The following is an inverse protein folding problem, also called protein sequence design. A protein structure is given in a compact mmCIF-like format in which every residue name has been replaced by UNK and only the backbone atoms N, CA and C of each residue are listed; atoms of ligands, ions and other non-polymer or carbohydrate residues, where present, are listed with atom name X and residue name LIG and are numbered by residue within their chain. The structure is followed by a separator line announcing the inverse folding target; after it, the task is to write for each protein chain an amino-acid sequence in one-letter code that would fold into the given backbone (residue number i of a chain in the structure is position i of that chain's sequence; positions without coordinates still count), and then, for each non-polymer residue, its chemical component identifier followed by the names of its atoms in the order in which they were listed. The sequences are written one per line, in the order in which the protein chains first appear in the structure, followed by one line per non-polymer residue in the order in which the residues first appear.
data_IF_761888668037
#
_entry.id   IF_761888668037
#
_cell.length_a   1.000
_cell.length_b   1.000
_cell.length_c   1.000
_cell.angle_alpha   90.00
_cell.angle_beta   90.00
_cell.angle_gamma   90.00
#
_symmetry.space_group_name_H-M   'P 1'
#
loop_
_entity.id
_entity.type
_entity.pdbx_description
1 polymer ?
#
# COMPACT_ATOMS: atom_id res chain seq x y z
N UNK A 1 -10.61 1.18 21.35
CA UNK A 1 -9.82 0.42 20.26
C UNK A 1 -9.16 0.44 19.69
N UNK A 2 -8.50 -0.96 19.18
CA UNK A 2 -7.22 -1.07 18.60
C UNK A 2 -7.11 -1.02 17.36
N UNK A 3 -6.68 0.50 17.35
CA UNK A 3 -6.60 1.19 15.66
C UNK A 3 -5.47 0.81 14.60
N UNK A 4 -5.28 -0.73 15.28
CA UNK A 4 -4.13 -1.96 14.18
C UNK A 4 -5.26 -2.99 13.67
N UNK A 5 -6.32 -3.08 14.31
CA UNK A 5 -6.65 -4.00 13.62
C UNK A 5 -7.87 -3.66 12.49
N UNK A 6 -7.76 -4.51 11.22
CA UNK A 6 -8.18 -3.61 10.30
C UNK A 6 -9.12 -5.85 9.51
N UNK A 7 -10.21 -5.27 9.06
CA UNK A 7 -10.49 -6.80 8.53
C UNK A 7 -9.07 -7.28 7.14
N UNK A 8 -9.14 -8.77 8.09
CA UNK A 8 -8.06 -9.42 7.39
C UNK A 8 -6.91 -9.08 7.06
N UNK A 9 -6.21 -8.57 8.53
CA UNK A 9 -4.86 -8.03 8.55
C UNK A 9 -5.13 -7.94 10.55
N UNK A 10 -4.75 -8.67 11.14
CA UNK A 10 -4.68 -8.81 12.33
C UNK A 10 -3.35 -7.83 12.54
N UNK A 11 -3.38 -6.66 13.64
CA UNK A 11 -1.72 -5.89 13.76
C UNK A 11 -1.23 -5.25 12.32
N UNK A 12 -2.13 -4.42 11.76
CA UNK A 12 -1.59 -3.78 10.49
C UNK A 12 -0.75 -2.57 10.74
N UNK A 13 0.35 -1.93 9.88
CA UNK A 13 1.03 -1.06 10.18
C UNK A 13 0.35 0.14 10.93
N UNK A 14 0.51 1.10 11.41
CA UNK A 14 0.61 2.74 11.52
C UNK A 14 1.33 3.22 10.39
N UNK A 15 0.66 4.22 9.72
CA UNK A 15 1.42 5.37 8.48
C UNK A 15 2.64 5.17 8.40
N UNK A 16 3.69 5.02 8.30
CA UNK A 16 4.87 5.96 8.40
C UNK A 16 4.92 7.30 8.79
N UNK A 17 4.35 7.95 8.56
CA UNK A 17 4.05 9.42 8.85
C UNK A 17 3.82 9.68 9.97
N UNK A 18 3.32 8.54 10.74
CA UNK A 18 3.19 8.40 12.24
C UNK A 18 3.52 7.99 12.87
N UNK A 19 5.12 7.22 12.46
CA UNK A 19 6.34 6.77 13.56
C UNK A 19 5.53 4.83 13.15
N UNK A 20 4.99 4.19 11.82
CA UNK A 20 4.75 2.85 12.03
C UNK A 20 6.04 2.27 11.07
N UNK A 21 6.05 1.03 11.52
CA UNK A 21 7.04 0.21 10.30
C UNK A 21 7.03 -0.19 8.85
N UNK A 22 7.45 -0.54 8.30
CA UNK A 22 8.24 -0.46 6.76
C UNK A 22 7.37 -0.99 6.13
N UNK A 23 5.87 -2.04 6.47
CA UNK A 23 5.07 -2.28 5.92
C UNK A 23 3.93 -1.80 5.97
N UNK A 24 3.97 -0.37 6.41
CA UNK A 24 2.87 0.74 5.69
C UNK A 24 3.13 1.38 4.57
N UNK A 25 4.42 0.94 4.36
CA UNK A 25 4.75 1.27 2.77
C UNK A 25 3.99 0.76 1.28
N UNK A 26 3.05 -0.41 2.00
CA UNK A 26 1.98 -0.56 1.20
C UNK A 26 0.70 0.59 0.87
N UNK A 27 0.88 1.46 1.71
CA UNK A 27 -0.21 2.64 1.92
C UNK A 27 0.67 3.75 1.68
N UNK A 28 1.33 4.12 1.06
CA UNK A 28 2.20 5.53 0.66
C UNK A 28 2.11 5.78 -0.78
N UNK A 29 1.53 6.44 -1.27
CA UNK A 29 0.75 7.62 -2.07
C UNK A 29 2.43 6.88 -2.84
N UNK A 30 2.83 7.54 -4.34
CA UNK A 30 3.19 7.52 -5.54
C UNK A 30 4.39 8.33 -5.16
N UNK A 31 5.64 8.11 -5.67
CA UNK A 31 6.84 8.76 -5.59
C UNK A 31 6.71 9.44 -6.44
N UNK A 32 7.20 11.31 -6.18
CA UNK A 32 7.26 12.11 -7.41
C UNK A 32 5.76 13.10 -6.88
N UNK A 33 4.76 12.87 -6.79
CA UNK A 33 3.78 13.76 -6.62
C UNK A 33 3.64 14.51 -5.37
N UNK A 34 3.14 15.64 -5.23
CA UNK A 34 2.56 16.58 -3.84
C UNK A 34 1.68 15.72 -3.30
N UNK A 35 2.08 16.15 -1.71
CA UNK A 35 1.55 15.49 -1.01
C UNK A 35 0.81 16.62 0.07
N UNK A 36 -0.74 16.14 0.53
CA UNK A 36 -0.84 16.54 1.85
C UNK A 36 -0.35 17.01 3.08
N UNK A 37 0.60 16.10 2.93
CA UNK A 37 1.28 15.65 4.60
C UNK A 37 2.88 15.22 4.25
N UNK A 38 2.86 16.26 3.01
CA UNK A 38 4.47 16.06 2.52
C UNK A 38 5.75 16.70 3.35
N UNK A 39 4.91 17.44 4.10
CA UNK A 39 6.38 17.52 5.59
C UNK A 39 6.38 16.73 6.36
N UNK A 40 5.88 15.65 6.88
CA UNK A 40 5.47 14.28 7.69
C UNK A 40 6.17 12.93 7.05
N UNK A 41 6.14 13.01 5.88
CA UNK A 41 6.34 12.37 4.96
C UNK A 41 7.46 11.31 5.33
N UNK A 42 7.65 10.37 5.48
CA UNK A 42 8.83 9.52 5.89
C UNK A 42 9.05 8.56 4.18
N UNK A 43 8.04 8.01 3.78
CA UNK A 43 8.23 7.68 2.48
C UNK A 43 9.57 6.90 2.26
N UNK A 44 10.33 8.66 1.40
CA UNK A 44 11.85 7.99 0.87
C UNK A 44 12.76 7.91 1.95
N UNK A 45 13.08 8.21 3.23
CA UNK A 45 14.24 7.66 4.04
C UNK A 45 13.45 6.06 4.70
N UNK A 46 12.25 5.81 4.84
CA UNK A 46 12.37 4.28 4.76
C UNK A 46 12.30 3.48 3.40
N UNK A 47 12.38 3.93 2.41
CA UNK A 47 12.88 3.38 1.17
C UNK A 47 14.52 2.90 1.07
N UNK A 48 15.20 4.06 1.47
CA UNK A 48 16.59 4.11 1.57
C UNK A 48 16.80 3.51 2.53
N UNK A 49 16.21 2.86 3.85
CA UNK A 49 16.35 2.43 5.45
C UNK A 49 16.23 0.95 4.42
N UNK A 50 15.13 0.74 3.80
CA UNK A 50 15.11 -0.71 3.49
C UNK A 50 15.92 -0.72 2.02
N UNK A 51 16.82 -0.05 1.88
CA UNK A 51 17.57 -0.27 0.29
C UNK A 51 17.03 -0.55 -0.92
N UNK A 52 15.71 -0.19 -1.20
CA UNK A 52 15.13 0.43 -2.16
C UNK A 52 14.89 1.62 -2.68
N UNK A 53 14.92 1.86 -4.24
CA UNK A 53 14.99 2.85 -5.35
C UNK A 53 13.16 3.27 -5.23
N UNK A 54 13.44 4.85 -5.44
CA UNK A 54 11.62 5.00 -5.86
C UNK A 54 10.99 4.80 -6.85
N UNK A 55 12.01 4.14 -8.21
CA UNK A 55 11.45 3.45 -9.54
C UNK A 55 11.05 2.03 -9.32
N UNK A 56 11.78 1.09 -8.12
CA UNK A 56 11.69 -0.21 -7.60
C UNK A 56 10.49 -0.20 -7.31
N UNK A 57 10.11 0.79 -6.03
CA UNK A 57 9.00 1.02 -5.20
C UNK A 57 7.42 0.87 -6.17
N UNK A 58 7.72 1.61 -7.33
CA UNK A 58 6.76 2.11 -7.91
C UNK A 58 6.83 0.86 -9.31
N UNK A 59 7.12 0.29 -9.44
CA UNK A 59 7.55 -1.04 -10.24
C UNK A 59 6.65 -2.07 -9.53
N UNK A 60 7.33 -2.38 -8.21
CA UNK A 60 6.63 -3.50 -7.26
C UNK A 60 4.77 -3.18 -7.87
N UNK A 61 4.49 -1.91 -7.07
CA UNK A 61 3.69 -1.44 -6.66
C UNK A 61 2.51 -1.57 -7.98
N UNK A 62 3.38 -0.78 -9.41
CA UNK A 62 2.25 -1.07 -10.63
C UNK A 62 2.35 -2.45 -10.87
N UNK A 63 3.26 -3.09 -10.82
CA UNK A 63 2.81 -5.00 -11.39
C UNK A 63 2.05 -5.63 -10.37
N UNK A 64 1.88 -5.39 -9.14
CA UNK A 64 0.90 -5.82 -8.26
C UNK A 64 -0.50 -5.49 -8.34
N UNK A 65 -0.12 -4.31 -8.74
CA UNK A 65 -1.80 -3.82 -9.39
C UNK A 65 -2.19 -4.51 -10.69
N UNK A 66 -1.35 -4.49 -12.11
CA UNK A 66 -1.56 -5.24 -12.89
C UNK A 66 -2.16 -6.50 -12.64
N UNK A 67 -1.32 -7.17 -12.00
CA UNK A 67 -1.48 -8.83 -11.87
C UNK A 67 -3.22 -9.24 -10.47
N UNK A 68 -3.33 -7.98 -9.89
CA UNK A 68 -4.46 -8.37 -9.28
C UNK A 68 -5.65 -7.33 -9.81
N UNK A 69 -5.96 -6.66 -11.08
CA UNK A 69 -6.90 -6.30 -11.85
C UNK A 69 -7.54 -4.65 -10.81
N UNK A 70 -6.05 -4.02 -10.42
CA UNK A 70 -6.29 -2.66 -9.59
C UNK A 70 -6.49 -1.55 -10.16
N UNK A 71 -5.96 -1.59 -11.31
CA UNK A 71 -5.55 -0.34 -12.49
C UNK A 71 -6.96 0.25 -12.36
N UNK A 72 -7.37 1.85 -11.76
CA UNK A 72 -8.30 2.30 -12.06
C UNK A 72 -8.29 3.37 -12.05
N UNK A 73 -9.18 4.51 -13.26
CA UNK A 73 -9.05 5.77 -13.39
C UNK A 73 -9.67 6.58 -12.19
N UNK A 74 -10.53 6.24 -11.25
CA UNK A 74 -11.16 6.38 -9.99
C UNK A 74 -10.18 6.96 -9.09
N UNK A 75 -9.43 6.10 -8.64
CA UNK A 75 -8.14 5.93 -7.74
C UNK A 75 -7.23 7.12 -7.56
N UNK A 76 -6.64 7.29 -6.22
CA UNK A 76 -5.46 7.96 -6.37
C UNK A 76 -4.96 7.06 -7.40
N UNK A 77 -3.84 8.20 -7.85
CA UNK A 77 -2.48 7.78 -8.91
C UNK A 77 -2.72 6.42 -9.53
N UNK A 78 -4.56 6.62 -10.07
CA UNK A 78 -4.72 5.49 -10.98
C UNK A 78 -4.72 3.79 -10.31
N UNK A 79 -4.48 3.43 -9.52
CA UNK A 79 -4.26 2.10 -8.96
C UNK A 79 -4.59 2.11 -7.16
N UNK A 80 -5.46 0.82 -6.83
CA UNK A 80 -5.83 0.67 -5.92
C UNK A 80 -4.20 0.35 -4.90
N UNK A 81 -3.37 -0.42 -5.09
CA UNK A 81 -2.09 -0.27 -4.51
C UNK A 81 -1.43 0.91 -4.19
N UNK A 82 -1.95 2.25 -4.19
CA UNK A 82 -1.21 3.23 -4.06
C UNK A 82 -2.91 3.87 -2.87
N UNK A 83 -3.55 3.40 -2.78
CA UNK A 83 -4.54 3.43 -1.68
C UNK A 83 -4.11 3.46 -0.34
N UNK A 84 -5.09 4.45 0.45
CA UNK A 84 -4.41 4.76 1.49
C UNK A 84 -5.23 3.61 2.46
N UNK A 85 -4.81 3.58 3.99
CA UNK A 85 -5.12 2.72 4.99
C UNK A 85 -6.72 2.99 5.58
N UNK A 86 -7.51 4.20 5.10
CA UNK A 86 -8.39 4.55 5.75
C UNK A 86 -9.67 3.91 6.35
N UNK A 87 -9.45 3.71 7.38
CA UNK A 87 -10.85 2.32 8.06
C UNK A 87 -12.00 2.96 7.27
N UNK A 88 -12.83 4.53 7.80
CA UNK A 88 -14.03 4.81 7.77
C UNK A 88 -14.32 4.76 6.13
N UNK A 89 -13.47 4.28 5.17
CA UNK A 89 -13.98 4.67 3.48
C UNK A 89 -12.65 5.60 3.22
N UNK A 90 -13.10 5.56 2.14
CA UNK A 90 -12.60 6.29 0.53
C UNK A 90 -13.49 6.13 -0.70
N UNK A 91 -14.17 7.63 -0.51
CA UNK A 91 -14.94 7.57 -2.09
C UNK A 91 -14.61 7.20 -2.94
N UNK A 92 -13.56 7.19 -3.64
CA UNK A 92 -12.57 6.52 -5.42
C UNK A 92 -12.23 5.26 -4.61
N UNK A 93 -11.98 5.19 -3.31
CA UNK A 93 -11.29 3.46 -3.17
C UNK A 93 -12.76 2.27 -3.26
N UNK A 94 -13.55 3.03 -2.52
CA UNK A 94 -14.62 2.11 -2.43
C UNK A 94 -15.48 1.94 -3.58
N UNK A 95 -15.29 3.09 -4.73
CA UNK A 95 -16.22 2.96 -5.85
C UNK A 95 -15.29 2.08 -6.55
N UNK A 96 -13.91 2.06 -6.87
CA UNK A 96 -13.18 1.17 -7.53
C UNK A 96 -13.39 -0.26 -7.05
N UNK A 97 -13.05 -0.83 -5.64
CA UNK A 97 -13.55 -2.00 -4.89
C UNK A 97 -14.77 -2.29 -5.27
N UNK A 98 -15.53 -1.37 -5.64
CA UNK A 98 -17.20 -1.90 -6.15
C UNK A 98 -17.48 -2.28 -7.60
N UNK A 99 -16.38 -1.76 -8.74
CA UNK A 99 -16.67 -2.16 -9.48
C UNK A 99 -15.78 -3.03 -10.11
N UNK A 100 -14.60 -3.46 -9.40
CA UNK A 100 -14.24 -4.69 -9.51
C UNK A 100 -14.94 -6.12 -9.27
N UNK A 101 -15.49 -5.69 -7.75
CA UNK A 101 -15.98 -7.01 -6.85
C UNK A 101 -17.81 -6.37 -6.65
N UNK A 102 -18.29 -6.79 -8.07
CA UNK A 102 -19.73 -6.04 -7.83
C UNK A 102 -20.89 -6.88 -6.91
N UNK A 103 -20.17 -7.97 -6.57
CA UNK A 103 -21.41 -9.23 -6.16
C UNK A 103 -21.29 -9.53 -4.64
N UNK A 104 -19.51 -8.62 -4.47
CA UNK A 104 -19.72 -8.72 -2.77
C UNK A 104 -19.84 -7.68 -1.86
N UNK A 105 -20.00 -8.05 -0.57
CA UNK A 105 -20.19 -6.98 0.57
C UNK A 105 -19.37 -5.63 0.46
N UNK A 106 -19.33 -4.46 1.29
CA UNK A 106 -18.35 -3.67 1.43
C UNK A 106 -17.55 -4.20 2.39
N UNK A 107 -17.84 -5.18 3.09
CA UNK A 107 -16.71 -5.47 4.16
C UNK A 107 -16.21 -6.46 3.52
N UNK A 108 -16.91 -7.21 2.76
CA UNK A 108 -15.88 -8.59 2.14
C UNK A 108 -15.19 -7.56 1.54
N UNK A 109 -15.38 -6.54 0.47
CA UNK A 109 -14.16 -5.50 -0.51
C UNK A 109 -12.92 -4.92 0.55
N UNK A 110 -13.82 -4.84 1.68
CA UNK A 110 -12.53 -4.10 2.56
C UNK A 110 -11.46 -5.07 3.17
N UNK A 111 -12.33 -6.26 3.23
CA UNK A 111 -11.56 -7.40 4.11
C UNK A 111 -10.10 -7.88 2.56
N UNK A 112 -10.71 -8.07 1.35
CA UNK A 112 -10.39 -8.13 0.26
C UNK A 112 -8.68 -7.21 0.32
N UNK A 113 -9.59 -5.97 0.47
CA UNK A 113 -8.38 -4.56 0.35
C UNK A 113 -7.27 -4.53 0.75
N UNK A 114 -7.48 -4.79 2.66
CA UNK A 114 -6.43 -5.29 3.54
C UNK A 114 -5.68 -6.40 3.54
N UNK A 115 -6.06 -8.06 2.93
CA UNK A 115 -5.47 -8.83 2.71
C UNK A 115 -4.54 -8.42 2.05
N UNK A 116 -4.93 -7.84 0.41
CA UNK A 116 -3.90 -7.62 -0.75
C UNK A 116 -2.90 -6.62 -0.61
N UNK A 117 -3.30 -5.46 0.61
CA UNK A 117 -2.21 -4.58 0.84
C UNK A 117 -1.33 -4.95 2.06
N UNK A 118 -1.87 -6.38 2.66
CA UNK A 118 -0.97 -7.20 3.91
C UNK A 118 0.05 -8.01 2.48
N UNK A 119 -0.19 -8.43 1.51
CA UNK A 119 0.22 -9.51 0.42
C UNK A 119 1.31 -8.32 0.01
N UNK A 120 0.64 -7.18 -0.58
CA UNK A 120 1.98 -6.26 -0.93
C UNK A 120 2.83 -5.67 0.07
N UNK A 121 3.01 -5.69 0.90
CA UNK A 121 3.32 -5.26 1.97
C UNK A 121 4.82 -6.59 2.55
N UNK A 122 4.37 -6.91 2.38
CA UNK A 122 5.10 -8.59 1.98
C UNK A 122 6.09 -8.79 1.14
N UNK A 123 5.40 -8.56 -0.06
CA UNK A 123 6.43 -8.37 -1.33
C UNK A 123 7.64 -7.38 -1.42
N UNK A 124 6.99 -6.20 -0.94
CA UNK A 124 8.00 -4.87 -1.00
C UNK A 124 9.17 -5.17 -0.06
N UNK A 125 8.61 -5.89 1.60
CA UNK A 125 9.31 -6.28 2.36
C UNK A 125 10.66 -7.48 1.58
N UNK A 126 10.19 -8.39 1.29
CA UNK A 126 10.84 -9.33 0.35
C UNK A 126 11.70 -9.19 -0.59
N UNK A 127 11.62 -8.22 -1.57
CA UNK A 127 11.97 -8.05 -2.60
C UNK A 127 13.39 -7.00 -1.81
N UNK A 128 13.46 -6.51 -0.83
CA UNK A 128 14.53 -4.98 -0.92
C UNK A 128 15.26 -6.44 0.32
N UNK A 129 14.47 -7.65 1.42
CA UNK A 129 15.82 -8.67 1.87
C UNK A 129 16.51 -9.40 0.48
N UNK A 130 15.71 -9.27 -0.79
CA UNK A 130 16.88 -10.50 -1.27
C UNK A 130 17.70 -9.57 -2.03
N UNK A 131 17.56 -8.06 -2.04
CA UNK A 131 18.18 -7.51 -3.01
C UNK A 131 19.28 -6.90 -2.09
N UNK A 132 19.51 -6.73 -0.53
CA UNK A 132 20.16 -6.26 0.23
C UNK A 132 21.53 -8.11 0.09
N UNK A 133 20.80 -9.24 0.30
CA UNK A 133 21.27 -10.41 0.50
C UNK A 133 22.43 -10.52 -1.06
N UNK A 134 21.93 -10.16 -1.92
CA UNK A 134 22.63 -9.81 -3.33
C UNK A 134 24.08 -9.06 -3.05
N UNK A 135 23.72 -7.96 -2.27
CA UNK A 135 24.73 -6.68 -2.21
C UNK A 135 25.98 -7.12 -1.52
N UNK A 136 25.80 -8.23 -1.06
CA UNK A 136 26.39 -9.08 0.49
C UNK A 136 27.41 -9.88 0.12
N UNK A 137 27.09 -10.34 -1.07
CA UNK A 137 27.69 -11.53 -1.74
C UNK A 137 29.04 -11.26 -2.83
#
# INVERSE_FOLDING_TARGET
MNTRKVPGWDNAPVPICKGGDERALTFCCKPGYPLSFASICKRDETLKKIGITQEEFIKIKDNFSKENNWDSKITCFGSLSYCCMRKDGCPNRDAALSEIYKNLSYEKRLEIYFKKKKELADRILKFAYEKNKNKNR
#
